data_IF_828842499279
#
_entry.id   IF_828842499279
#
_cell.length_a   1.000
_cell.length_b   1.000
_cell.length_c   1.000
_cell.angle_alpha   90.00
_cell.angle_beta   90.00
_cell.angle_gamma   90.00
#
_symmetry.space_group_name_H-M   'P 1'
#
loop_
_entity.id
_entity.type
_entity.pdbx_description
1 polymer ?
#
# COMPACT_ATOMS: atom_id res chain seq x y z
N UNK A 1 9.52 -10.30 24.00
CA UNK A 1 9.08 -10.18 22.88
C UNK A 1 7.51 -11.56 22.78
N UNK A 2 8.31 -12.46 23.37
CA UNK A 2 6.75 -13.46 23.58
C UNK A 2 5.26 -12.76 23.98
N UNK A 3 5.39 -11.96 24.85
CA UNK A 3 4.37 -11.62 25.37
C UNK A 3 3.53 -10.58 24.75
N UNK A 4 4.09 -10.25 23.60
CA UNK A 4 3.44 -8.88 22.69
C UNK A 4 2.41 -9.97 21.73
N UNK A 5 3.26 -10.76 21.93
CA UNK A 5 2.45 -11.82 20.30
C UNK A 5 1.55 -12.49 20.83
N UNK A 6 1.32 -12.86 22.04
CA UNK A 6 0.48 -13.60 22.85
C UNK A 6 -0.91 -12.23 23.17
N UNK A 7 -0.55 -11.36 23.52
CA UNK A 7 -1.41 -10.52 23.61
C UNK A 7 -2.40 -9.96 22.21
N UNK A 8 -1.65 -9.86 21.47
CA UNK A 8 -1.75 -9.70 19.62
C UNK A 8 -2.93 -11.17 18.89
N UNK A 9 -2.67 -12.48 19.56
CA UNK A 9 -3.05 -13.27 19.49
C UNK A 9 -5.10 -13.57 19.68
N UNK A 10 -4.82 -13.21 21.36
CA UNK A 10 -5.68 -12.89 22.17
C UNK A 10 -7.15 -11.46 21.67
N UNK A 11 -6.17 -10.71 21.27
CA UNK A 11 -7.12 -9.09 20.60
C UNK A 11 -7.40 -9.67 19.82
N UNK A 12 -6.97 -10.09 18.60
CA UNK A 12 -8.08 -11.20 17.36
C UNK A 12 -8.88 -11.95 17.73
N UNK A 13 -8.55 -12.08 18.93
CA UNK A 13 -10.00 -13.86 19.19
C UNK A 13 -11.02 -12.73 19.38
N UNK A 14 -10.75 -12.00 20.48
CA UNK A 14 -11.87 -11.29 20.94
C UNK A 14 -12.55 -9.89 19.90
N UNK A 15 -12.09 -9.67 18.70
CA UNK A 15 -12.02 -9.15 17.59
C UNK A 15 -13.48 -9.95 16.88
N UNK A 16 -13.02 -11.31 16.82
CA UNK A 16 -13.97 -12.50 15.99
C UNK A 16 -14.94 -12.35 16.90
N UNK A 17 -14.50 -12.66 18.17
CA UNK A 17 -16.44 -13.17 19.35
C UNK A 17 -17.08 -11.73 19.09
N UNK A 18 -16.93 -10.97 18.97
CA UNK A 18 -17.94 -9.46 18.86
C UNK A 18 -18.55 -8.85 17.80
N UNK A 19 -17.89 -9.47 16.57
CA UNK A 19 -18.97 -9.52 15.18
C UNK A 19 -18.38 -8.06 14.54
N UNK A 20 -17.22 -7.49 14.87
CA UNK A 20 -16.80 -6.75 14.13
C UNK A 20 -15.78 -6.47 13.15
N UNK A 21 -16.98 -6.08 11.74
CA UNK A 21 -16.73 -6.60 10.58
C UNK A 21 -16.27 -5.01 10.44
N UNK A 22 -14.96 -4.64 10.02
CA UNK A 22 -14.13 -3.86 9.58
C UNK A 22 -13.77 -4.54 7.98
N UNK A 23 -13.48 -3.28 7.34
CA UNK A 23 -12.57 -4.21 6.39
C UNK A 23 -11.27 -4.12 6.32
N UNK A 24 -10.81 -5.54 6.32
CA UNK A 24 -9.47 -6.26 6.76
C UNK A 24 -8.33 -5.73 5.69
N UNK A 25 -7.38 -5.98 6.11
CA UNK A 25 -6.15 -6.12 5.19
C UNK A 25 -6.06 -7.61 4.30
N UNK A 26 -7.08 -8.65 5.58
CA UNK A 26 -7.47 -9.75 4.49
C UNK A 26 -8.86 -9.92 4.03
N UNK A 27 -9.61 -8.74 4.20
CA UNK A 27 -10.86 -8.81 3.51
C UNK A 27 -11.09 -8.85 1.86
N UNK A 28 -12.43 -9.45 1.57
CA UNK A 28 -12.62 -9.41 0.10
C UNK A 28 -12.49 -8.20 -0.82
N UNK A 29 -12.63 -7.16 -0.19
CA UNK A 29 -12.74 -5.88 -1.00
C UNK A 29 -10.93 -5.66 -1.31
N UNK A 30 -10.25 -5.27 0.50
CA UNK A 30 -8.62 -4.93 0.00
C UNK A 30 -8.24 -6.25 -1.40
N UNK A 31 -8.32 -7.81 -1.24
CA UNK A 31 -7.98 -8.49 -2.13
C UNK A 31 -8.44 -8.26 -3.58
N UNK A 32 -9.43 -7.82 -3.62
CA UNK A 32 -10.36 -7.38 -5.05
C UNK A 32 -9.22 -6.17 -5.74
N UNK A 33 -9.23 -4.86 -4.68
CA UNK A 33 -8.20 -4.11 -4.77
C UNK A 33 -7.17 -4.19 -5.38
N UNK A 34 -6.85 -4.89 -4.41
CA UNK A 34 -4.79 -5.62 -4.79
C UNK A 34 -5.30 -6.60 -6.12
N UNK A 35 -5.90 -7.24 -6.55
CA UNK A 35 -5.83 -7.94 -7.89
C UNK A 35 -5.67 -6.54 -9.07
N UNK A 36 -6.70 -5.53 -8.82
CA UNK A 36 -7.06 -4.51 -9.95
C UNK A 36 -5.96 -4.06 -10.01
N UNK A 37 -5.33 -3.38 -8.75
CA UNK A 37 -3.96 -2.68 -8.64
C UNK A 37 -2.92 -3.64 -9.54
N UNK A 38 -2.91 -4.96 -9.43
CA UNK A 38 -2.08 -5.68 -10.20
C UNK A 38 -2.19 -5.85 -11.56
N UNK A 39 -3.15 -5.56 -11.48
CA UNK A 39 -3.82 -5.20 -13.21
C UNK A 39 -3.16 -4.70 -14.03
N UNK A 40 -3.60 -3.50 -13.42
CA UNK A 40 -3.32 -2.49 -14.01
C UNK A 40 -1.70 -2.33 -13.81
N UNK A 41 -0.99 -2.39 -13.34
CA UNK A 41 0.62 -2.81 -13.11
C UNK A 41 1.19 -2.89 -14.05
N UNK A 42 0.80 -4.09 -14.50
CA UNK A 42 1.12 -5.52 -15.34
C UNK A 42 1.02 -4.59 -16.87
N UNK A 43 0.05 -3.90 -16.62
CA UNK A 43 -0.51 -3.11 -18.13
C UNK A 43 0.40 -2.18 -18.34
N UNK A 44 0.41 -1.16 -17.09
CA UNK A 44 1.37 -0.16 -17.36
C UNK A 44 3.13 -0.61 -17.31
N UNK A 45 3.46 -1.94 -16.95
CA UNK A 45 4.93 -2.31 -17.27
C UNK A 45 4.93 -2.19 -18.89
N UNK A 46 3.56 -3.28 -19.58
CA UNK A 46 3.70 -3.35 -20.94
C UNK A 46 4.17 -2.70 -21.50
N UNK A 47 3.01 -1.36 -21.24
CA UNK A 47 3.04 -0.31 -22.23
C UNK A 47 4.55 0.23 -22.25
N UNK A 48 4.75 0.85 -20.96
CA UNK A 48 6.87 1.57 -20.55
C UNK A 48 7.67 -0.12 -21.54
N UNK A 49 7.60 -1.21 -21.39
CA UNK A 49 8.30 -2.07 -21.78
C UNK A 49 7.98 -1.79 -23.45
N UNK A 50 7.10 -1.80 -24.30
CA UNK A 50 6.53 -1.28 -25.91
C UNK A 50 7.25 -0.42 -26.36
N UNK A 51 7.26 0.98 -25.27
CA UNK A 51 7.44 2.40 -25.86
C UNK A 51 9.49 1.93 -25.50
N UNK A 52 10.10 1.79 -24.58
CA UNK A 52 11.36 1.49 -24.54
C UNK A 52 11.86 0.24 -25.92
N UNK A 53 11.19 -0.52 -25.95
CA UNK A 53 11.63 -1.59 -27.54
C UNK A 53 11.37 -0.50 -27.96
N UNK A 54 10.62 -0.25 -28.96
CA UNK A 54 10.26 1.12 -29.91
C UNK A 54 11.50 1.98 -29.87
N UNK A 55 12.14 2.28 -28.92
CA UNK A 55 13.03 3.62 -28.81
C UNK A 55 14.34 2.88 -29.21
N UNK A 56 14.68 1.62 -28.62
CA UNK A 56 15.64 0.87 -28.73
C UNK A 56 15.74 0.07 -30.11
N UNK A 57 14.66 0.04 -30.64
CA UNK A 57 14.74 -0.44 -32.26
C UNK A 57 15.38 0.35 -33.50
N UNK A 58 15.38 1.92 -32.66
CA UNK A 58 15.32 2.76 -34.25
C UNK A 58 16.89 3.88 -33.26
N UNK A 59 18.11 4.20 -34.10
CA UNK A 59 19.11 4.57 -33.14
C UNK A 59 18.76 6.03 -33.52
N UNK A 60 18.07 6.23 -34.52
CA UNK A 60 17.93 7.60 -34.69
C UNK A 60 17.28 8.38 -33.64
N UNK A 61 16.08 7.31 -33.64
CA UNK A 61 14.69 7.97 -32.50
C UNK A 61 15.62 7.87 -30.82
N UNK A 62 16.21 6.80 -30.34
CA UNK A 62 16.91 6.86 -29.56
C UNK A 62 17.72 8.04 -29.45
N UNK A 63 18.71 8.15 -30.00
CA UNK A 63 19.58 9.52 -29.64
C UNK A 63 18.36 10.81 -29.82
N UNK A 64 17.29 11.03 -30.55
CA UNK A 64 16.41 11.96 -30.14
C UNK A 64 15.84 11.79 -28.62
N UNK A 65 15.16 10.73 -27.93
CA UNK A 65 14.32 10.58 -27.05
C UNK A 65 14.83 10.35 -25.60
N UNK A 66 16.67 10.38 -25.83
CA UNK A 66 17.63 9.56 -24.62
C UNK A 66 16.95 10.10 -23.66
N UNK A 67 16.56 11.36 -23.12
CA UNK A 67 16.26 11.79 -21.91
C UNK A 67 15.13 11.36 -21.68
N UNK A 68 14.48 11.36 -22.37
CA UNK A 68 13.10 10.27 -22.07
C UNK A 68 12.63 9.35 -21.69
N UNK A 69 13.88 8.35 -22.19
CA UNK A 69 13.66 6.93 -21.94
C UNK A 69 14.64 6.70 -20.81
N UNK A 70 15.42 7.83 -20.31
CA UNK A 70 16.29 7.42 -19.52
C UNK A 70 14.73 8.21 -17.99
N UNK A 71 14.00 9.08 -18.32
CA UNK A 71 13.09 9.28 -17.57
C UNK A 71 12.05 8.44 -17.10
N UNK A 72 11.66 7.63 -18.39
CA UNK A 72 10.79 6.61 -18.32
C UNK A 72 11.01 5.28 -17.45
N UNK A 73 12.23 5.07 -17.86
CA UNK A 73 13.16 3.73 -17.04
C UNK A 73 13.11 4.53 -15.76
N UNK A 74 13.53 5.45 -15.44
CA UNK A 74 13.77 6.17 -14.23
C UNK A 74 12.52 6.37 -12.67
N UNK A 75 11.41 6.30 -13.80
CA UNK A 75 9.50 6.50 -12.89
C UNK A 75 9.44 4.75 -13.21
N UNK A 76 9.76 3.86 -14.29
CA UNK A 76 9.50 2.53 -13.86
C UNK A 76 10.21 1.81 -13.06
N UNK A 77 11.24 1.74 -12.31
CA UNK A 77 12.20 1.62 -10.93
C UNK A 77 11.51 2.57 -9.93
N UNK A 78 11.38 3.48 -9.80
CA UNK A 78 9.64 4.04 -8.71
C UNK A 78 8.75 3.25 -8.55
N UNK A 79 7.82 2.82 -9.39
CA UNK A 79 6.86 2.26 -9.94
C UNK A 79 7.06 0.87 -9.23
N UNK A 80 8.03 0.46 -9.53
CA UNK A 80 8.68 -1.37 -8.99
C UNK A 80 8.98 -0.78 -7.48
N UNK A 81 9.43 -0.15 -7.22
CA UNK A 81 9.57 0.16 -5.96
C UNK A 81 8.89 0.20 -5.11
N UNK A 82 8.15 1.25 -5.45
CA UNK A 82 6.53 1.43 -4.62
C UNK A 82 6.17 -0.03 -4.58
N UNK A 83 5.88 -1.27 -5.76
CA UNK A 83 5.43 -1.80 -5.42
C UNK A 83 5.87 -3.27 -4.13
N UNK A 84 7.37 -3.18 -4.62
CA UNK A 84 8.30 -4.14 -3.66
C UNK A 84 7.75 -3.38 -2.04
N UNK A 85 7.70 -2.11 -1.61
CA UNK A 85 7.54 -1.65 -0.49
C UNK A 85 6.08 -2.05 0.18
N UNK A 86 5.37 -2.05 -0.71
CA UNK A 86 3.61 -2.31 -0.27
C UNK A 86 4.00 -3.97 -0.02
N UNK A 87 5.00 -4.59 0.04
CA UNK A 87 5.30 -6.29 -0.06
C UNK A 87 5.85 -6.13 1.56
N UNK A 88 6.60 -5.24 1.75
CA UNK A 88 7.42 -5.23 3.37
C UNK A 88 6.21 -5.17 4.56
N UNK A 89 6.17 -6.09 5.31
CA UNK A 89 5.46 -6.26 6.78
C UNK A 89 4.58 -5.29 7.17
N UNK A 90 3.31 -4.66 6.70
CA UNK A 90 2.36 -3.81 7.28
C UNK A 90 2.94 -2.92 8.08
N UNK A 91 4.19 -2.29 8.21
CA UNK A 91 4.53 -1.34 8.77
C UNK A 91 3.44 0.16 7.94
N UNK A 92 2.98 1.14 8.96
CA UNK A 92 1.91 2.27 8.26
C UNK A 92 3.15 2.55 7.21
N UNK A 93 4.14 3.23 7.68
CA UNK A 93 5.01 4.14 7.01
C UNK A 93 5.29 3.37 5.67
N UNK A 94 5.64 2.30 5.23
CA UNK A 94 5.78 1.54 3.98
C UNK A 94 4.94 1.43 3.45
N UNK A 95 3.33 1.50 3.88
CA UNK A 95 2.01 1.78 3.05
C UNK A 95 1.86 3.27 2.65
N UNK A 96 2.33 3.83 3.76
CA UNK A 96 2.47 5.79 2.94
C UNK A 96 3.37 6.19 1.80
N UNK A 97 4.97 5.25 1.99
CA UNK A 97 5.69 5.74 1.57
C UNK A 97 5.56 4.62 -0.51
N UNK A 98 5.18 3.59 -0.17
CA UNK A 98 5.07 3.20 -1.19
C UNK A 98 3.04 3.71 -1.73
N UNK A 99 2.56 4.20 -1.31
CA UNK A 99 1.66 5.29 -2.16
C UNK A 99 2.53 6.38 -2.60
N UNK A 100 3.01 7.14 -2.05
CA UNK A 100 3.64 8.61 -2.32
C UNK A 100 4.81 7.90 -3.63
N UNK A 101 5.02 6.75 -3.78
CA UNK A 101 6.12 6.25 -4.76
C UNK A 101 5.32 6.36 -6.11
N UNK A 102 4.02 5.54 -5.98
CA UNK A 102 3.07 5.45 -6.89
C UNK A 102 2.43 6.74 -7.61
N UNK A 103 2.04 7.41 -6.34
CA UNK A 103 1.35 8.78 -7.05
C UNK A 103 2.46 9.25 -8.00
N UNK A 104 3.81 9.57 -7.60
CA UNK A 104 4.51 10.31 -8.24
C UNK A 104 5.07 9.50 -9.40
N UNK A 105 5.26 8.23 -9.53
CA UNK A 105 5.51 7.48 -10.53
C UNK A 105 3.61 7.32 -11.99
N UNK A 106 2.92 7.34 -10.82
CA UNK A 106 1.80 7.51 -12.01
C UNK A 106 1.88 9.27 -12.87
N UNK A 107 1.96 9.97 -11.98
CA UNK A 107 2.29 11.25 -12.35
C UNK A 107 3.53 11.81 -13.32
N UNK A 108 4.74 11.59 -12.81
CA UNK A 108 5.63 11.44 -13.62
C UNK A 108 5.29 11.27 -15.18
N UNK A 109 5.21 9.64 -15.07
CA UNK A 109 4.65 8.89 -16.56
C UNK A 109 3.73 9.66 -17.29
N UNK A 110 2.64 9.96 -16.98
CA UNK A 110 1.80 10.43 -17.48
C UNK A 110 2.11 11.93 -17.98
N UNK A 111 2.76 12.52 -17.29
CA UNK A 111 3.79 13.57 -18.02
C UNK A 111 4.30 13.90 -19.03
N UNK A 112 5.15 12.55 -18.63
CA UNK A 112 6.40 11.70 -19.69
C UNK A 112 5.59 11.74 -20.89
N UNK A 113 4.61 10.69 -21.12
CA UNK A 113 3.97 10.25 -22.18
C UNK A 113 3.17 11.65 -22.83
N UNK A 114 2.64 12.37 -21.75
CA UNK A 114 1.61 13.83 -22.46
C UNK A 114 2.73 14.29 -23.42
N UNK A 115 3.77 14.98 -23.25
CA UNK A 115 4.69 16.03 -23.78
C UNK A 115 5.27 14.61 -25.01
N UNK A 116 5.90 13.48 -25.04
CA UNK A 116 5.89 12.53 -25.81
C UNK A 116 5.02 12.30 -26.72
N UNK A 117 4.05 12.07 -26.83
CA UNK A 117 2.94 11.82 -27.72
C UNK A 117 2.11 13.25 -27.86
N UNK A 118 1.93 14.22 -27.44
CA UNK A 118 1.41 15.35 -27.75
C UNK A 118 1.96 15.23 -29.43
N UNK A 119 2.69 15.27 -30.17
CA UNK A 119 3.32 15.54 -31.53
C UNK A 119 3.13 14.29 -32.53
N UNK A 120 2.97 13.05 -31.74
CA UNK A 120 2.90 11.40 -32.33
C UNK A 120 1.32 11.75 -33.00
N UNK A 121 0.44 11.88 -31.44
CA UNK A 121 -0.97 11.61 -31.92
C UNK A 121 -1.83 12.11 -31.28
N UNK A 122 -1.14 12.94 -30.65
CA UNK A 122 -2.03 14.03 -29.83
C UNK A 122 -2.60 13.82 -28.88
N UNK A 123 -3.36 14.58 -28.08
CA UNK A 123 -4.76 14.01 -27.47
C UNK A 123 -5.87 13.52 -27.68
N UNK A 124 -5.61 12.72 -28.82
CA UNK A 124 -6.56 12.12 -28.90
C UNK A 124 -7.04 10.70 -27.80
N UNK A 125 -8.59 10.80 -27.98
CA UNK A 125 -8.97 9.44 -27.06
C UNK A 125 -8.01 8.25 -26.65
N UNK A 126 -7.12 7.95 -27.90
CA UNK A 126 -6.28 6.81 -27.78
C UNK A 126 -5.33 7.12 -26.64
N UNK A 127 -4.69 8.53 -26.16
CA UNK A 127 -3.93 9.18 -25.12
C UNK A 127 -4.88 8.80 -23.63
N UNK A 128 -5.63 9.34 -24.15
CA UNK A 128 -6.45 8.90 -22.64
C UNK A 128 -6.61 7.80 -22.34
N UNK A 129 -7.40 6.66 -22.82
CA UNK A 129 -7.65 5.25 -22.78
C UNK A 129 -6.43 4.60 -22.45
N UNK A 130 -5.22 5.13 -23.10
CA UNK A 130 -4.12 4.20 -22.86
C UNK A 130 -2.84 4.02 -21.86
N UNK A 131 -3.22 5.18 -21.71
CA UNK A 131 -2.13 6.01 -20.64
C UNK A 131 -2.75 6.60 -19.33
N UNK A 132 -3.31 7.94 -19.56
CA UNK A 132 -4.17 8.40 -18.53
C UNK A 132 -5.28 7.71 -17.60
N UNK A 133 -5.82 6.79 -18.07
CA UNK A 133 -7.32 6.72 -17.66
C UNK A 133 -6.61 4.98 -16.89
N UNK A 134 -5.56 4.40 -17.29
CA UNK A 134 -5.19 3.52 -16.66
C UNK A 134 -4.03 3.94 -15.32
N UNK A 135 -3.17 5.21 -15.49
CA UNK A 135 -2.71 5.43 -14.28
C UNK A 135 -3.49 6.14 -13.14
N UNK A 136 -4.26 7.41 -13.83
CA UNK A 136 -5.80 7.24 -12.73
C UNK A 136 -6.02 6.77 -12.06
N UNK A 137 -6.34 5.45 -12.37
CA UNK A 137 -7.29 3.91 -11.69
C UNK A 137 -6.21 3.87 -10.68
N UNK A 138 -4.98 3.38 -11.24
CA UNK A 138 -4.20 2.59 -10.15
C UNK A 138 -3.01 3.57 -9.05
N UNK A 139 -3.16 5.40 -9.27
CA UNK A 139 -3.15 5.45 -8.44
C UNK A 139 -4.61 6.29 -7.49
N UNK A 140 -5.47 5.85 -7.54
CA UNK A 140 -7.12 5.98 -6.74
C UNK A 140 -7.02 4.74 -5.66
N UNK A 141 -6.58 3.34 -6.99
CA UNK A 141 -6.74 2.09 -6.49
C UNK A 141 -5.73 2.14 -5.05
N UNK A 142 -4.48 2.43 -5.66
CA UNK A 142 -3.68 2.67 -4.18
C UNK A 142 -3.65 3.39 -2.85
N UNK A 143 -4.67 4.57 -3.15
CA UNK A 143 -4.82 5.59 -2.22
C UNK A 143 -5.95 4.56 -1.37
N UNK A 144 -6.84 3.99 -1.91
CA UNK A 144 -8.10 3.26 -0.92
C UNK A 144 -7.09 2.08 -0.50
N UNK A 145 -6.08 1.42 -1.19
CA UNK A 145 -5.56 -0.10 -0.63
C UNK A 145 -4.87 0.98 0.71
N UNK A 146 -4.31 2.11 0.76
CA UNK A 146 -3.79 2.54 1.64
C UNK A 146 -3.95 3.24 2.83
N UNK A 147 -5.71 3.72 2.79
CA UNK A 147 -6.84 4.23 3.30
C UNK A 147 -7.22 2.87 4.10
N UNK A 148 -7.83 1.81 3.46
CA UNK A 148 -7.90 0.68 4.59
C UNK A 148 -6.49 0.11 5.43
N UNK A 149 -5.83 -0.16 5.01
CA UNK A 149 -4.52 -0.35 5.50
C UNK A 149 -4.12 0.31 6.99
N UNK A 150 -4.68 1.73 6.85
CA UNK A 150 -4.26 2.76 7.71
C UNK A 150 -5.00 2.83 8.94
N UNK A 151 -6.53 2.51 8.16
CA UNK A 151 -7.66 2.20 9.17
C UNK A 151 -7.42 1.36 9.92
N UNK A 152 -6.99 0.10 9.56
CA UNK A 152 -6.44 -1.21 9.83
C UNK A 152 -5.78 -1.27 10.90
N UNK A 153 -4.48 -0.41 11.09
CA UNK A 153 -3.69 -0.24 11.99
C UNK A 153 -4.12 0.66 13.00
N UNK A 154 -4.93 1.93 12.79
CA UNK A 154 -4.86 2.68 13.75
C UNK A 154 -6.11 1.72 14.79
N UNK A 155 -6.75 1.25 14.05
CA UNK A 155 -8.26 0.28 15.27
C UNK A 155 -7.47 -0.78 15.76
N UNK A 156 -6.41 -1.50 15.33
CA UNK A 156 -5.81 -2.49 16.42
C UNK A 156 -5.11 -1.66 17.10
N UNK A 157 -4.67 -0.51 17.35
CA UNK A 157 -3.66 0.13 18.45
C UNK A 157 -4.55 0.69 19.18
N UNK A 158 -6.07 1.42 18.65
CA UNK A 158 -6.80 1.72 19.82
C UNK A 158 -7.78 0.34 20.43
N UNK A 159 -7.67 -0.94 19.76
CA UNK A 159 -8.09 -1.81 20.39
C UNK A 159 -7.19 -2.58 21.30
N UNK A 160 -6.03 -2.61 21.34
CA UNK A 160 -4.75 -2.90 21.92
C UNK A 160 -5.00 -1.97 23.10
N UNK A 161 -4.72 -0.45 23.09
CA UNK A 161 -5.34 0.54 24.09
C UNK A 161 -5.81 0.18 24.90
N UNK A 162 -7.39 -0.19 24.89
CA UNK A 162 -8.23 -0.34 25.05
C UNK A 162 -8.35 -1.44 26.49
N UNK A 163 -7.87 -3.00 25.53
CA UNK A 163 -8.08 -3.83 26.18
C UNK A 163 -6.60 -4.17 27.62
N UNK A 164 -5.67 -2.54 27.61
CA UNK A 164 -4.59 -2.75 28.01
C UNK A 164 -4.96 -2.00 29.26
N UNK A 165 -5.66 -0.99 28.90
CA UNK A 165 -6.22 -0.09 29.99
C UNK A 165 -7.21 -0.82 31.10
N UNK A 166 -7.73 -1.28 30.09
CA UNK A 166 -9.23 -2.50 31.46
C UNK A 166 -8.28 -3.23 31.99
N UNK A 167 -7.51 -3.66 31.38
CA UNK A 167 -6.59 -4.94 32.45
C UNK A 167 -5.95 -4.10 33.32
N UNK A 168 -5.13 -3.00 33.16
CA UNK A 168 -4.51 -2.15 34.40
C UNK A 168 -5.74 -1.48 35.27
N UNK A 169 -6.88 -1.00 34.69
CA UNK A 169 -8.08 -0.24 35.58
C UNK A 169 -8.88 -1.62 36.56
N UNK A 170 -8.92 -2.72 36.00
CA UNK A 170 -9.11 -3.68 37.10
C UNK A 170 -8.50 -4.16 38.03
N UNK A 171 -7.04 -4.35 37.58
CA UNK A 171 -5.99 -4.66 38.75
C UNK A 171 -5.36 -3.51 39.71
N UNK A 172 -5.21 -1.82 39.42
CA UNK A 172 -4.82 -1.16 39.94
C UNK A 172 -6.30 -0.80 40.91
N UNK A 173 -7.69 -1.34 40.65
CA UNK A 173 -8.64 -0.81 41.65
C UNK A 173 -8.38 -2.01 42.98
N UNK A 174 -7.50 -3.10 42.61
CA UNK A 174 -7.50 -4.56 43.37
C UNK A 174 -6.30 -4.07 44.51
N UNK A 175 -5.03 -3.57 43.94
CA UNK A 175 -3.76 -3.24 44.50
C UNK A 175 -3.03 -1.77 44.31
N UNK A 176 -2.47 -0.78 44.98
CA UNK A 176 -1.96 -0.12 44.60
C UNK A 176 -0.73 -0.19 44.05
N UNK A 177 0.01 -0.74 43.27
CA UNK A 177 0.63 -1.34 43.02
C UNK A 177 1.27 -1.76 41.40
N UNK A 178 2.74 -1.06 40.76
CA UNK A 178 2.67 -1.83 39.44
C UNK A 178 2.93 -2.66 39.55
N UNK A 179 2.02 -3.82 38.52
CA UNK A 179 2.03 -5.11 38.13
C UNK A 179 3.49 -5.54 38.16
N UNK A 180 3.67 -6.90 38.69
CA UNK A 180 4.74 -7.45 38.36
C UNK A 180 5.09 -8.49 36.73
N UNK A 181 5.72 -8.73 36.76
CA UNK A 181 5.92 -9.80 35.11
C UNK A 181 5.10 -11.37 35.27
N UNK A 182 5.02 -11.55 37.03
CA UNK A 182 4.44 -12.93 36.83
C UNK A 182 2.87 -12.58 37.02
N UNK A 183 2.87 -11.59 38.16
CA UNK A 183 0.93 -11.20 38.36
C UNK A 183 0.00 -11.18 36.72
N UNK A 184 0.96 -10.20 35.34
CA UNK A 184 0.63 -9.95 34.40
C UNK A 184 0.63 -11.55 33.48
N UNK A 185 1.47 -12.66 33.44
CA UNK A 185 0.99 -14.03 33.14
C UNK A 185 -0.01 -14.74 33.51
N UNK A 186 -0.31 -14.26 35.09
CA UNK A 186 -1.45 -15.16 35.71
C UNK A 186 -2.66 -14.60 35.09
N UNK A 187 -2.89 -13.27 35.04
CA UNK A 187 -3.70 -12.06 34.45
C UNK A 187 -3.84 -12.71 33.09
N UNK A 188 -3.39 -13.46 32.08
CA UNK A 188 -3.18 -13.27 30.21
C UNK A 188 -3.98 -15.03 30.49
N UNK A 189 -3.71 -15.98 31.37
CA UNK A 189 -4.00 -17.13 31.62
C UNK A 189 -5.64 -17.39 32.22
N UNK A 190 -6.30 -16.01 32.64
CA UNK A 190 -7.59 -16.47 33.17
C UNK A 190 -8.50 -15.32 32.29
N UNK A 191 -8.25 -14.97 31.74
CA UNK A 191 -8.58 -14.19 30.32
C UNK A 191 -8.83 -15.40 29.32
#
# INVERSE_FOLDING_TARGET
MKMYDNILEKVKEYEEKRGIVYAKTDGGLYKALKIIYILLFIYTMVMNAMFLLGAALSETVFKNLKNSVYTVLGITVLLIASLVIMKFKNTVWANIVSTVLNILGCTGLCLTFGVLLQDVIGFKISFYWRHLVPLCLMAIVTIALCAVALRAVIKTQKTYKKIVENIYENYTASEDTTLTDEQWQEVLKNI
#
